data_IF_522259895982
#
_entry.id   IF_522259895982
#
_cell.length_a   1.000
_cell.length_b   1.000
_cell.length_c   1.000
_cell.angle_alpha   90.00
_cell.angle_beta   90.00
_cell.angle_gamma   90.00
#
_symmetry.space_group_name_H-M   'P 1'
#
loop_
_entity.id
_entity.type
_entity.pdbx_description
1 polymer ?
#
# COMPACT_ATOMS: atom_id res chain seq x y z
N UNK A 1 10.73 -12.80 -10.70
CA UNK A 1 10.32 -13.87 -9.35
C UNK A 1 8.94 -13.31 -9.79
N UNK A 2 8.00 -14.73 -9.56
CA UNK A 2 6.64 -14.50 -9.48
C UNK A 2 6.32 -13.77 -7.97
N UNK A 3 5.00 -13.20 -8.14
CA UNK A 3 4.51 -13.05 -7.03
C UNK A 3 2.87 -13.26 -6.70
N UNK A 4 2.78 -13.59 -5.20
CA UNK A 4 1.66 -13.78 -4.49
C UNK A 4 0.37 -13.54 -5.01
N UNK A 5 1.07 -13.00 -6.14
CA UNK A 5 -1.27 -11.97 -6.89
C UNK A 5 -0.89 -12.56 -8.18
N UNK A 6 -0.03 -12.94 -8.63
CA UNK A 6 0.14 -13.22 -10.00
C UNK A 6 -0.84 -14.20 -10.88
N UNK A 7 -0.83 -14.96 -10.11
CA UNK A 7 -2.60 -16.10 -10.59
C UNK A 7 -3.58 -15.61 -10.59
N UNK A 8 -4.21 -15.48 -9.03
CA UNK A 8 -5.31 -14.24 -9.19
C UNK A 8 -5.53 -13.32 -10.13
N UNK A 9 -4.68 -12.55 -10.18
CA UNK A 9 -4.69 -11.57 -11.10
C UNK A 9 -4.79 -11.55 -12.89
N UNK A 10 -3.92 -12.91 -12.91
CA UNK A 10 -3.87 -14.02 -14.45
C UNK A 10 -5.48 -14.45 -14.56
N UNK A 11 -6.28 -14.83 -13.62
CA UNK A 11 -7.48 -15.35 -13.64
C UNK A 11 -8.59 -14.47 -14.07
N UNK A 12 -8.31 -13.45 -13.03
CA UNK A 12 -9.36 -12.26 -12.86
C UNK A 12 -9.60 -11.74 -13.62
N UNK A 13 -8.26 -11.12 -14.73
CA UNK A 13 -8.13 -10.22 -15.74
C UNK A 13 -8.50 -10.53 -17.27
N UNK A 14 -9.15 -12.29 -17.16
CA UNK A 14 -10.07 -12.48 -18.34
C UNK A 14 -11.67 -12.12 -17.76
N UNK A 15 -12.16 -11.53 -16.74
CA UNK A 15 -13.25 -11.29 -16.58
C UNK A 15 -13.83 -9.84 -16.62
N UNK A 16 -12.88 -9.07 -15.83
CA UNK A 16 -12.99 -7.25 -15.84
C UNK A 16 -11.73 -6.84 -15.41
N UNK A 17 -11.54 -5.59 -15.62
CA UNK A 17 -10.26 -5.30 -15.48
C UNK A 17 -9.87 -5.27 -13.92
N UNK A 18 -8.14 -4.93 -14.13
CA UNK A 18 -7.40 -4.79 -12.74
C UNK A 18 -7.23 -3.70 -12.31
N UNK A 19 -7.37 -3.00 -11.34
CA UNK A 19 -6.82 -2.14 -10.74
C UNK A 19 -5.98 -2.27 -9.82
N UNK A 20 -4.79 -2.22 -9.39
CA UNK A 20 -3.23 -2.85 -8.85
C UNK A 20 -2.63 -1.85 -8.18
N UNK A 21 -3.12 -1.92 -7.19
CA UNK A 21 -2.40 -1.02 -6.31
C UNK A 21 -1.42 -0.83 -5.41
N UNK A 22 -0.83 0.17 -4.45
CA UNK A 22 0.17 -0.89 -3.54
C UNK A 22 1.60 0.56 -3.67
N UNK A 23 2.48 0.29 -2.65
CA UNK A 23 3.51 1.01 -2.19
C UNK A 23 4.46 1.72 -3.60
N UNK A 24 4.91 2.66 -3.69
CA UNK A 24 6.35 2.61 -5.28
C UNK A 24 7.05 1.76 -4.93
N UNK A 25 7.43 1.47 -5.56
CA UNK A 25 8.60 0.84 -5.53
C UNK A 25 8.68 -0.86 -4.87
N UNK A 26 7.10 -1.48 -5.27
CA UNK A 26 6.67 -2.66 -4.63
C UNK A 26 6.79 -4.21 -5.48
N UNK A 27 6.65 -3.33 -7.43
CA UNK A 27 6.76 -4.13 -8.25
C UNK A 27 5.80 -4.42 -9.14
N UNK A 28 5.08 -3.45 -9.02
CA UNK A 28 3.73 -3.45 -9.57
C UNK A 28 3.35 -3.50 -11.44
N UNK A 29 4.48 -2.20 -11.86
CA UNK A 29 4.23 -2.96 -12.81
C UNK A 29 5.73 -4.24 -13.69
N UNK A 30 6.27 -4.00 -13.04
CA UNK A 30 7.15 -5.57 -12.86
C UNK A 30 6.17 -7.06 -13.51
N UNK A 31 5.14 -6.65 -12.47
CA UNK A 31 3.92 -7.72 -11.92
C UNK A 31 3.09 -8.23 -13.46
N UNK A 32 3.05 -6.84 -13.80
CA UNK A 32 1.90 -6.43 -14.74
C UNK A 32 2.83 -7.10 -15.92
N UNK A 33 3.83 -6.57 -16.11
CA UNK A 33 4.59 -6.75 -17.45
C UNK A 33 5.03 -8.36 -17.36
N UNK A 34 5.24 -9.06 -16.72
CA UNK A 34 5.10 -10.42 -16.91
C UNK A 34 3.96 -11.39 -16.78
N UNK A 35 2.85 -10.70 -16.38
CA UNK A 35 1.61 -11.72 -17.05
C UNK A 35 1.12 -11.88 -18.11
N UNK A 36 1.50 -11.22 -18.94
CA UNK A 36 1.04 -10.56 -20.48
C UNK A 36 2.30 -11.21 -21.43
N UNK A 37 2.23 -11.99 -22.67
CA UNK A 37 2.75 -12.26 -23.14
C UNK A 37 2.88 -10.98 -24.26
N UNK A 38 1.74 -10.56 -24.82
CA UNK A 38 1.66 -9.40 -25.51
C UNK A 38 1.05 -8.00 -25.24
N UNK A 39 1.66 -6.59 -24.81
CA UNK A 39 0.52 -5.81 -24.13
C UNK A 39 1.26 -4.54 -25.26
N UNK A 40 0.34 -3.48 -24.95
CA UNK A 40 0.73 -1.92 -24.79
C UNK A 40 0.76 -1.64 -23.59
N UNK A 41 2.12 -0.75 -23.05
CA UNK A 41 2.04 0.06 -22.33
C UNK A 41 2.09 1.77 -22.19
N UNK A 42 1.68 2.27 -21.05
CA UNK A 42 0.94 3.70 -21.13
C UNK A 42 1.51 4.18 -19.51
N UNK A 43 2.27 5.29 -19.61
CA UNK A 43 2.70 5.80 -18.11
C UNK A 43 2.28 7.62 -18.10
N UNK A 44 0.97 7.31 -17.07
CA UNK A 44 0.66 8.68 -17.22
C UNK A 44 1.51 9.76 -16.91
N UNK A 45 2.69 9.80 -16.04
CA UNK A 45 4.07 10.78 -16.25
C UNK A 45 4.45 11.22 -17.46
N UNK A 46 4.20 10.45 -18.98
CA UNK A 46 5.01 10.31 -19.88
C UNK A 46 4.04 11.48 -21.30
N UNK A 47 4.45 12.65 -20.82
CA UNK A 47 3.88 13.93 -22.32
C UNK A 47 3.06 12.91 -23.56
N UNK A 48 4.11 11.79 -24.29
CA UNK A 48 3.81 11.37 -25.32
C UNK A 48 2.71 10.32 -24.82
N UNK A 49 2.74 9.57 -24.00
CA UNK A 49 1.58 8.31 -23.73
C UNK A 49 0.73 9.31 -23.10
N UNK A 50 0.42 10.38 -22.38
CA UNK A 50 -1.04 10.92 -22.29
C UNK A 50 -1.48 11.69 -23.43
N UNK A 51 -0.82 11.64 -24.59
CA UNK A 51 -1.29 11.80 -26.53
C UNK A 51 -2.05 11.18 -26.58
N UNK A 52 -1.46 9.35 -26.66
CA UNK A 52 -1.55 8.29 -26.88
C UNK A 52 -3.03 7.80 -26.30
N UNK A 53 -2.77 8.33 -25.15
CA UNK A 53 -4.19 7.62 -23.95
C UNK A 53 -5.52 8.93 -24.33
N UNK A 54 -5.15 10.23 -25.19
CA UNK A 54 -6.01 11.14 -24.63
C UNK A 54 -6.94 10.83 -26.79
N UNK A 55 -5.96 10.39 -27.20
CA UNK A 55 -6.77 9.41 -28.63
C UNK A 55 -6.87 7.92 -28.70
N UNK A 56 -6.72 7.39 -27.76
CA UNK A 56 -6.99 5.86 -27.63
C UNK A 56 -6.22 5.10 -28.92
N UNK A 57 -4.67 5.24 -28.63
CA UNK A 57 -3.65 5.17 -29.61
C UNK A 57 -2.95 3.77 -28.92
N UNK A 58 -3.78 2.88 -28.86
CA UNK A 58 -3.35 1.46 -28.40
C UNK A 58 -3.71 0.43 -29.70
N UNK A 59 -3.19 -1.07 -29.29
CA UNK A 59 -3.63 -2.06 -30.48
C UNK A 59 -4.25 -2.77 -29.67
N UNK A 60 -5.53 -2.96 -30.43
CA UNK A 60 -6.33 -3.75 -30.26
C UNK A 60 -6.16 -5.38 -30.41
N UNK A 61 -5.10 -6.08 -30.84
CA UNK A 61 -4.69 -7.63 -30.87
C UNK A 61 -3.47 -7.93 -30.02
N UNK A 62 -3.59 -6.85 -28.95
CA UNK A 62 -2.78 -7.61 -27.63
C UNK A 62 -3.52 -7.77 -26.41
N UNK A 63 -2.61 -9.01 -25.92
CA UNK A 63 -3.56 -9.35 -24.64
C UNK A 63 -4.18 -8.47 -23.64
N UNK A 64 -3.10 -7.63 -23.19
CA UNK A 64 -3.70 -5.82 -22.22
C UNK A 64 -2.91 -4.88 -22.77
N UNK A 65 -3.75 -3.53 -22.12
CA UNK A 65 -3.32 -2.39 -22.11
C UNK A 65 -3.29 -1.99 -20.71
N UNK A 66 -1.94 -1.29 -20.46
CA UNK A 66 -1.21 -1.90 -18.86
C UNK A 66 -1.59 0.26 -18.86
N UNK A 67 -2.15 0.71 -18.26
CA UNK A 67 -2.13 2.11 -17.47
C UNK A 67 -1.35 2.14 -16.72
N UNK A 68 -0.07 2.90 -16.38
CA UNK A 68 0.49 2.87 -14.85
C UNK A 68 0.15 4.35 -15.03
N UNK A 69 0.09 4.76 -13.55
CA UNK A 69 -0.19 5.74 -12.68
C UNK A 69 -1.49 6.57 -13.28
N UNK A 70 -2.59 5.82 -13.88
CA UNK A 70 -3.56 6.79 -14.52
C UNK A 70 -4.61 7.36 -13.91
N UNK A 71 -4.18 7.57 -12.17
CA UNK A 71 -5.26 7.79 -11.19
C UNK A 71 -4.82 9.29 -11.33
N UNK A 72 -3.51 9.91 -11.89
CA UNK A 72 -2.71 11.09 -11.86
C UNK A 72 -3.99 11.86 -12.81
N UNK A 73 -5.13 11.25 -14.11
CA UNK A 73 -5.75 11.67 -14.87
C UNK A 73 -6.61 12.37 -14.39
N UNK A 74 -7.19 13.82 -14.60
CA UNK A 74 -8.32 13.74 -14.28
C UNK A 74 -9.33 13.05 -14.92
N UNK A 75 -10.83 13.15 -14.11
CA UNK A 75 -11.52 12.05 -14.32
C UNK A 75 -11.26 10.72 -14.60
N UNK A 76 -9.97 9.72 -14.55
CA UNK A 76 -9.90 9.11 -14.72
C UNK A 76 -11.38 7.80 -15.26
N UNK A 77 -11.53 7.85 -13.95
CA UNK A 77 -12.90 6.73 -13.69
C UNK A 77 -13.88 6.95 -14.57
N UNK A 78 -14.22 8.19 -15.22
CA UNK A 78 -14.79 8.06 -16.26
C UNK A 78 -14.83 7.57 -17.47
N UNK A 79 -13.56 8.34 -17.96
CA UNK A 79 -12.92 7.77 -19.37
C UNK A 79 -12.66 6.20 -19.40
N UNK A 80 -12.31 5.71 -17.86
CA UNK A 80 -12.35 4.09 -17.61
C UNK A 80 -13.30 3.65 -18.48
N UNK A 81 -14.15 3.67 -18.01
CA UNK A 81 -15.84 3.32 -18.08
C UNK A 81 -16.24 3.42 -18.96
N UNK A 82 -16.02 4.55 -20.11
CA UNK A 82 -16.49 4.61 -21.31
C UNK A 82 -15.45 4.18 -22.13
N UNK A 83 -14.45 3.46 -21.99
CA UNK A 83 -13.13 2.50 -22.52
C UNK A 83 -14.00 1.12 -22.29
N UNK A 84 -14.16 1.45 -21.21
CA UNK A 84 -14.68 -0.57 -20.75
C UNK A 84 -16.38 -0.85 -21.87
N UNK A 85 -17.04 0.15 -21.29
CA UNK A 85 -18.37 0.12 -22.07
C UNK A 85 -18.81 0.17 -23.67
N UNK A 86 -17.38 0.55 -24.29
CA UNK A 86 -17.24 0.55 -26.03
C UNK A 86 -16.50 -0.33 -26.58
N UNK A 87 -15.12 -0.44 -26.00
CA UNK A 87 -14.15 -1.70 -26.16
C UNK A 87 -14.65 -2.88 -26.07
N UNK A 88 -15.70 -3.13 -25.01
CA UNK A 88 -15.73 -4.64 -24.79
C UNK A 88 -15.11 -5.29 -23.75
N UNK A 89 -14.69 -6.77 -24.23
CA UNK A 89 -13.73 -7.03 -23.27
C UNK A 89 -11.96 -7.21 -23.63
N UNK A 90 -11.78 -6.33 -24.99
CA UNK A 90 -10.54 -6.79 -25.66
C UNK A 90 -9.83 -5.43 -26.42
N UNK A 91 -8.70 -5.06 -26.43
CA UNK A 91 -7.82 -5.32 -25.23
C UNK A 91 -8.08 -5.09 -23.38
N UNK A 92 -7.86 -6.35 -22.57
CA UNK A 92 -8.17 -6.59 -21.55
C UNK A 92 -7.32 -5.16 -20.88
N UNK A 93 -7.40 -4.53 -19.91
CA UNK A 93 -7.22 -3.13 -18.93
C UNK A 93 -6.85 -3.47 -17.57
N UNK A 94 -5.43 -3.26 -17.30
CA UNK A 94 -4.89 -3.37 -16.07
C UNK A 94 -4.48 -1.67 -15.82
N UNK A 95 -4.73 -1.43 -14.94
CA UNK A 95 -4.20 -0.14 -14.37
C UNK A 95 -3.66 -0.06 -13.07
N UNK A 96 -2.39 0.54 -12.80
CA UNK A 96 -1.35 0.22 -11.60
C UNK A 96 -1.13 1.77 -10.76
N UNK A 97 -1.04 1.74 -10.02
CA UNK A 97 -1.21 3.30 -9.38
C UNK A 97 -0.18 3.07 -8.05
N UNK A 98 0.23 4.22 -7.05
CA UNK A 98 1.33 4.11 -6.42
C UNK A 98 0.47 4.71 -5.33
N UNK A 99 -0.98 5.52 -4.98
CA UNK A 99 -2.01 5.62 -4.36
C UNK A 99 -2.91 4.72 -3.92
N UNK A 100 -3.62 4.61 -3.27
CA UNK A 100 -4.94 4.08 -2.62
C UNK A 100 -5.89 4.19 -3.90
N UNK A 101 -6.08 3.54 -4.94
CA UNK A 101 -6.96 3.90 -5.97
C UNK A 101 -8.73 3.87 -5.59
N UNK A 102 -8.77 3.10 -4.54
CA UNK A 102 -9.84 3.02 -3.45
C UNK A 102 -10.17 4.25 -3.19
N UNK A 103 -9.17 5.06 -2.83
CA UNK A 103 -9.95 6.28 -2.04
C UNK A 103 -10.12 7.12 -2.57
N UNK A 104 -10.09 7.11 -3.67
CA UNK A 104 -10.64 8.17 -5.14
C UNK A 104 -11.93 7.42 -5.29
N UNK A 105 -12.86 7.05 -4.28
CA UNK A 105 -14.23 6.70 -4.52
C UNK A 105 -14.91 8.16 -4.19
N UNK A 106 -15.42 8.73 -4.75
CA UNK A 106 -16.72 9.83 -4.20
C UNK A 106 -17.87 8.83 -4.56
N UNK A 107 -18.80 9.18 -3.76
CA UNK A 107 -19.88 8.50 -3.80
C UNK A 107 -20.59 8.63 -5.44
N UNK A 108 -21.35 7.37 -5.98
CA UNK A 108 -21.61 7.42 -7.03
C UNK A 108 -20.27 6.77 -7.99
N UNK A 109 -19.35 6.39 -7.72
CA UNK A 109 -18.51 5.19 -8.35
C UNK A 109 -18.82 4.59 -9.85
N UNK A 110 -18.52 5.19 -10.98
CA UNK A 110 -19.03 5.10 -12.36
C UNK A 110 -18.38 3.72 -12.52
N UNK A 111 -17.07 2.88 -12.17
CA UNK A 111 -16.68 1.66 -12.46
C UNK A 111 -17.54 0.95 -11.57
N UNK A 112 -17.84 0.91 -10.62
CA UNK A 112 -18.83 -0.24 -9.56
C UNK A 112 -19.36 -1.44 -10.98
N UNK A 113 -18.89 -2.37 -10.55
CA UNK A 113 -19.03 -4.00 -11.35
C UNK A 113 -18.14 -4.20 -12.00
N UNK A 114 -17.49 -3.11 -12.66
CA UNK A 114 -16.32 -3.31 -13.96
C UNK A 114 -15.12 -4.03 -13.34
N UNK A 115 -14.46 -3.71 -12.60
CA UNK A 115 -12.94 -4.00 -11.85
C UNK A 115 -12.96 -5.04 -10.85
N UNK A 116 -11.58 -5.72 -10.94
CA UNK A 116 -11.21 -6.39 -9.58
C UNK A 116 -10.14 -5.57 -8.86
N UNK A 117 -9.94 -5.36 -7.62
CA UNK A 117 -9.11 -4.43 -6.80
C UNK A 117 -7.84 -5.42 -6.27
N UNK A 118 -6.72 -4.92 -6.58
CA UNK A 118 -5.66 -5.85 -5.66
C UNK A 118 -5.05 -4.73 -5.33
N UNK A 119 -4.24 -5.18 -3.99
CA UNK A 119 -3.19 -4.57 -3.19
C UNK A 119 -2.05 -5.08 -3.59
N UNK A 120 -0.58 -4.83 -4.11
CA UNK A 120 0.66 -5.42 -4.40
C UNK A 120 1.40 -4.97 -3.18
N UNK A 121 1.85 -5.95 -1.79
CA UNK A 121 2.55 -5.14 -0.15
C UNK A 121 4.03 -5.70 -0.98
N UNK A 122 4.99 -5.12 -0.57
CA UNK A 122 6.32 -5.52 -0.23
C UNK A 122 6.72 -7.18 0.11
N UNK A 123 7.70 -7.43 -0.29
CA UNK A 123 7.83 -8.97 0.01
C UNK A 123 7.97 -9.60 1.45
N UNK A 124 7.20 -10.21 1.50
CA UNK A 124 7.61 -10.72 3.30
C UNK A 124 8.42 -12.32 3.56
N UNK A 125 8.24 -12.87 3.99
CA UNK A 125 9.32 -13.91 4.37
C UNK A 125 8.28 -15.33 4.16
N UNK A 126 7.22 -15.47 3.64
CA UNK A 126 6.20 -16.22 3.47
C UNK A 126 6.60 -16.40 1.80
N UNK A 127 6.42 -15.42 1.28
CA UNK A 127 6.29 -15.14 -0.19
C UNK A 127 7.96 -15.58 -0.90
N UNK A 128 8.99 -14.63 0.09
CA UNK A 128 10.49 -14.84 -0.47
C UNK A 128 10.67 -16.90 -0.36
N UNK A 129 9.91 -17.24 0.57
CA UNK A 129 10.44 -18.44 1.01
C UNK A 129 10.03 -19.92 -0.36
N UNK A 130 8.77 -19.18 -0.35
CA UNK A 130 8.14 -19.52 -1.25
C UNK A 130 8.44 -19.97 -2.65
N UNK A 131 8.94 -18.47 -3.09
CA UNK A 131 9.16 -18.48 -4.27
C UNK A 131 10.64 -18.36 -4.90
N UNK A 132 11.55 -17.82 -3.68
CA UNK A 132 12.90 -18.10 -4.03
C UNK A 132 13.83 -19.30 -3.34
N UNK A 133 12.69 -20.14 -2.85
CA UNK A 133 13.58 -21.34 -1.98
C UNK A 133 14.80 -21.47 -0.98
N UNK A 134 14.93 -19.38 -0.74
CA UNK A 134 15.85 -19.25 0.37
C UNK A 134 15.20 -19.62 1.52
N UNK A 135 16.69 -20.07 2.20
CA UNK A 135 16.25 -20.12 3.66
C UNK A 135 15.97 -19.32 4.94
N UNK A 136 14.91 -19.77 5.33
CA UNK A 136 14.12 -18.77 6.26
C UNK A 136 14.65 -18.17 7.08
N UNK A 137 15.65 -18.08 7.79
CA UNK A 137 16.84 -17.45 8.54
C UNK A 137 17.26 -16.45 7.67
N UNK A 138 18.14 -16.78 6.67
CA UNK A 138 18.64 -15.80 5.60
C UNK A 138 17.57 -14.77 5.36
N UNK A 139 16.40 -15.01 4.93
CA UNK A 139 15.70 -14.48 4.48
C UNK A 139 14.81 -13.10 5.08
N UNK A 140 14.73 -14.07 6.76
CA UNK A 140 14.59 -13.06 7.76
C UNK A 140 15.37 -11.71 8.20
N UNK A 141 16.33 -12.21 8.13
CA UNK A 141 18.13 -11.46 8.60
C UNK A 141 17.85 -10.19 7.42
N UNK A 142 17.81 -10.46 6.18
CA UNK A 142 17.91 -9.57 4.83
C UNK A 142 16.69 -8.91 4.80
N UNK A 143 15.29 -9.26 5.10
CA UNK A 143 13.96 -8.58 5.61
C UNK A 143 14.47 -7.84 6.48
N UNK A 144 14.74 -8.22 8.32
CA UNK A 144 15.16 -6.68 9.22
C UNK A 144 16.27 -6.05 9.04
N UNK A 145 17.14 -6.40 7.72
CA UNK A 145 18.43 -5.48 7.72
C UNK A 145 17.92 -4.34 5.99
N UNK A 146 17.21 -5.03 5.29
CA UNK A 146 17.16 -4.31 3.85
C UNK A 146 15.87 -4.14 3.36
N UNK A 147 14.88 -4.08 4.35
CA UNK A 147 13.78 -4.02 3.94
C UNK A 147 12.82 -5.32 3.10
N UNK A 148 11.49 -4.98 2.98
CA UNK A 148 10.69 -6.12 1.96
C UNK A 148 10.54 -5.39 0.56
N UNK A 149 10.40 -4.08 0.67
CA UNK A 149 10.76 -3.78 -1.30
C UNK A 149 11.76 -4.55 -1.86
N UNK A 150 11.31 -4.36 -3.23
CA UNK A 150 12.10 -5.76 -3.90
C UNK A 150 13.55 -5.22 -4.15
N UNK A 151 13.95 -4.14 -4.61
CA UNK A 151 14.81 -3.85 -5.13
C UNK A 151 16.13 -3.80 -3.89
N UNK A 152 15.51 -3.17 -2.55
CA UNK A 152 16.83 -3.28 -1.67
C UNK A 152 16.76 -4.66 -0.98
N UNK A 153 15.78 -5.59 -1.09
CA UNK A 153 15.66 -6.75 -0.85
C UNK A 153 16.80 -7.79 -1.77
N UNK A 154 16.56 -7.20 -2.58
CA UNK A 154 17.12 -8.10 -3.85
C UNK A 154 18.84 -8.18 -4.09
N UNK A 155 19.67 -6.78 -3.31
CA UNK A 155 20.69 -6.36 -3.26
C UNK A 155 20.88 -6.32 -1.98
N UNK A 156 20.56 -6.81 -1.06
CA UNK A 156 21.11 -7.49 -0.02
C UNK A 156 22.10 -6.73 0.87
N UNK A 157 22.05 -5.45 0.41
CA UNK A 157 23.21 -4.70 0.66
C UNK A 157 22.54 -3.33 1.64
N UNK A 158 23.35 -3.32 3.33
CA UNK A 158 22.74 -2.37 4.02
C UNK A 158 22.83 -0.84 3.48
N UNK A 159 24.04 -0.87 3.07
CA UNK A 159 24.73 0.49 2.69
C UNK A 159 23.44 0.96 1.37
N UNK A 160 23.49 0.12 0.60
CA UNK A 160 22.07 0.54 -0.46
C UNK A 160 20.87 0.68 0.19
N UNK A 161 20.56 -0.09 0.79
CA UNK A 161 18.93 0.23 1.42
C UNK A 161 19.56 1.89 2.04
N UNK A 162 20.19 2.06 2.63
CA UNK A 162 20.31 3.62 3.46
C UNK A 162 20.45 4.52 2.25
N UNK A 163 21.06 4.12 1.42
CA UNK A 163 20.19 5.01 0.00
C UNK A 163 19.32 5.21 -0.57
N UNK A 164 18.44 4.45 -0.66
CA UNK A 164 17.22 3.84 -1.35
C UNK A 164 16.27 4.72 -0.19
N UNK A 165 16.20 4.40 0.98
CA UNK A 165 15.71 4.90 1.36
C UNK A 165 15.32 6.47 1.80
N UNK A 166 16.37 7.28 1.36
CA UNK A 166 16.68 8.39 1.19
C UNK A 166 15.17 8.90 0.22
N UNK A 167 16.07 8.24 -1.27
CA UNK A 167 15.16 8.53 -2.11
C UNK A 167 14.22 7.98 -2.52
N UNK A 168 13.43 7.43 -1.88
CA UNK A 168 11.85 6.25 -1.69
C UNK A 168 11.18 7.34 -0.84
N UNK A 169 11.66 7.83 0.56
CA UNK A 169 10.66 8.95 0.87
C UNK A 169 10.29 10.25 0.10
N UNK A 170 11.51 10.63 -0.47
CA UNK A 170 11.50 11.82 -1.35
C UNK A 170 10.99 11.82 -2.41
N UNK A 171 10.79 10.75 -2.98
CA UNK A 171 9.70 10.26 -4.05
C UNK A 171 8.28 10.55 -3.78
N UNK A 172 8.08 9.71 -2.36
CA UNK A 172 6.37 9.95 -1.97
C UNK A 172 6.28 11.13 -1.25
N UNK A 173 7.01 11.96 -0.84
CA UNK A 173 6.71 13.27 -0.34
C UNK A 173 6.98 15.14 -1.14
N UNK A 174 8.03 14.29 -2.29
CA UNK A 174 7.93 15.66 -3.10
C UNK A 174 7.68 15.34 -4.34
N UNK A 175 7.34 14.09 -5.42
CA UNK A 175 6.10 13.99 -6.05
C UNK A 175 4.81 13.56 -6.17
N UNK A 176 4.38 12.89 -4.64
CA UNK A 176 2.69 12.06 -5.16
C UNK A 176 1.81 13.25 -4.12
N UNK A 177 3.07 13.82 -2.93
CA UNK A 177 2.23 14.98 -2.13
C UNK A 177 2.13 16.37 -2.76
N UNK A 178 3.32 16.72 -3.60
CA UNK A 178 3.19 18.00 -4.09
C UNK A 178 2.19 18.38 -5.22
N UNK A 179 1.75 17.33 -5.74
CA UNK A 179 0.87 17.34 -7.49
C UNK A 179 -0.42 17.14 -6.15
N UNK A 180 -0.67 17.18 -5.04
CA UNK A 180 -1.96 17.52 -4.44
C UNK A 180 -1.92 18.53 -3.12
N UNK A 181 -0.87 18.90 -2.72
CA UNK A 181 -0.77 19.88 -1.76
C UNK A 181 0.38 20.87 -2.15
N UNK A 182 0.33 22.39 -0.94
CA UNK A 182 1.44 23.20 -1.28
C UNK A 182 2.71 23.00 -0.10
N UNK A 183 3.43 23.34 -1.03
CA UNK A 183 4.65 23.11 -0.69
C UNK A 183 5.63 23.72 0.93
N UNK A 184 4.64 24.52 1.18
CA UNK A 184 4.88 25.58 2.64
C UNK A 184 4.74 24.50 3.55
N UNK A 185 4.31 23.18 3.56
CA UNK A 185 3.78 21.93 4.49
C UNK A 185 4.96 20.81 4.64
N UNK A 186 5.99 20.28 3.51
CA UNK A 186 7.13 19.53 3.31
C UNK A 186 7.69 19.72 4.91
N UNK A 187 8.18 20.26 4.79
CA UNK A 187 9.15 20.63 5.85
C UNK A 187 9.06 19.33 7.74
N UNK A 188 7.16 20.23 8.34
CA UNK A 188 6.42 20.02 8.76
C UNK A 188 6.32 18.40 8.57
N UNK A 189 5.91 17.74 7.52
CA UNK A 189 5.65 16.59 7.54
C UNK A 189 6.98 15.52 7.51
N UNK A 190 7.52 15.57 6.60
CA UNK A 190 9.24 15.19 7.29
C UNK A 190 9.37 14.79 8.75
N UNK A 191 9.17 16.02 9.91
CA UNK A 191 9.22 16.13 10.78
C UNK A 191 7.96 15.08 11.15
N UNK A 192 7.01 15.04 10.59
CA UNK A 192 5.90 14.24 11.31
C UNK A 192 5.90 12.34 10.93
N UNK A 193 6.82 12.65 9.72
CA UNK A 193 7.66 11.05 9.73
C UNK A 193 8.37 11.19 10.87
N UNK A 194 9.17 11.70 11.25
CA UNK A 194 10.01 11.56 11.97
C UNK A 194 9.37 10.69 13.34
N UNK A 195 8.48 12.08 14.11
CA UNK A 195 7.98 11.35 15.08
C UNK A 195 7.29 10.11 15.25
N UNK A 196 6.83 9.87 13.63
CA UNK A 196 5.78 8.79 13.70
C UNK A 196 7.41 7.48 13.34
N UNK A 197 8.04 7.16 13.55
CA UNK A 197 9.39 6.27 13.24
C UNK A 197 9.59 6.03 14.66
N UNK A 198 9.86 7.35 15.51
CA UNK A 198 10.32 7.36 16.73
C UNK A 198 9.01 6.72 17.93
N UNK A 199 7.70 6.80 17.19
CA UNK A 199 6.89 5.89 18.12
C UNK A 199 6.28 5.03 17.61
N UNK A 200 6.79 4.04 16.15
CA UNK A 200 6.42 3.27 15.82
C UNK A 200 6.20 2.02 16.91
N UNK A 201 5.02 1.44 16.57
CA UNK A 201 4.76 0.25 17.62
C UNK A 201 3.59 0.76 18.81
N UNK A 202 3.95 1.84 18.98
CA UNK A 202 3.13 2.84 20.14
C UNK A 202 1.84 3.26 19.60
N UNK A 203 0.99 3.17 20.83
CA UNK A 203 0.33 4.64 20.43
C UNK A 203 0.31 5.95 20.57
N UNK A 204 -0.23 6.78 19.31
CA UNK A 204 0.03 8.26 19.04
C UNK A 204 -1.15 9.10 19.77
N UNK A 205 -0.80 9.86 20.34
CA UNK A 205 -1.71 10.70 20.47
C UNK A 205 -1.65 12.23 19.14
N UNK A 206 -2.31 12.50 18.83
CA UNK A 206 -2.81 13.36 17.57
C UNK A 206 -2.50 14.76 18.16
N UNK A 207 -2.95 14.81 19.44
CA UNK A 207 -3.08 16.22 20.10
C UNK A 207 -1.17 16.43 20.88
N UNK A 208 -0.48 15.69 20.66
CA UNK A 208 0.39 15.78 21.75
C UNK A 208 1.64 16.00 20.26
N UNK A 209 1.78 15.64 18.73
CA UNK A 209 1.97 15.42 17.72
C UNK A 209 1.62 16.80 17.03
N UNK A 210 0.44 17.34 17.21
CA UNK A 210 0.53 18.70 16.85
C UNK A 210 0.57 19.50 17.52
N UNK A 211 0.91 19.43 18.84
CA UNK A 211 1.43 20.40 19.75
C UNK A 211 3.03 20.45 19.34
N UNK A 212 3.93 19.30 19.38
CA UNK A 212 5.54 19.08 18.68
C UNK A 212 5.40 20.26 17.01
N UNK A 213 4.65 19.58 16.79
CA UNK A 213 4.64 20.28 15.08
C UNK A 213 4.29 22.11 14.92
N UNK A 214 3.61 22.21 16.30
CA UNK A 214 2.47 23.54 15.90
C UNK A 214 2.27 23.64 14.79
N UNK A 215 0.54 22.88 14.70
CA UNK A 215 0.10 22.38 13.95
C UNK A 215 -1.86 21.98 14.28
N UNK A 216 -2.62 22.23 13.71
CA UNK A 216 -3.94 21.74 14.77
C UNK A 216 -4.09 20.40 14.22
N UNK A 217 -4.85 19.49 15.39
CA UNK A 217 -4.96 18.21 15.31
C UNK A 217 -5.48 17.62 14.01
N UNK A 218 -6.74 18.14 13.23
CA UNK A 218 -7.12 18.00 12.01
C UNK A 218 -6.31 17.85 11.28
N UNK A 219 -4.99 18.74 11.04
CA UNK A 219 -4.25 18.83 10.34
C UNK A 219 -2.98 17.80 9.79
N UNK A 220 -2.93 16.93 11.17
CA UNK A 220 -1.84 15.52 11.77
C UNK A 220 -2.77 14.29 11.11
N UNK A 221 -4.21 14.15 11.93
CA UNK A 221 -5.12 13.28 10.73
C UNK A 221 -4.89 13.29 9.49
N UNK A 222 -5.05 14.46 9.37
CA UNK A 222 -5.02 14.64 7.88
C UNK A 222 -4.31 14.33 6.85
N UNK A 223 -2.57 14.57 7.64
CA UNK A 223 -1.11 14.25 6.87
C UNK A 223 -1.44 12.59 7.51
N UNK A 224 -1.17 11.67 8.33
CA UNK A 224 -1.39 10.64 8.53
C UNK A 224 -2.35 10.30 7.45
N UNK A 225 -3.54 10.36 7.37
CA UNK A 225 -4.38 9.46 6.17
C UNK A 225 -3.66 9.90 4.65
N UNK A 226 -3.14 10.68 4.48
CA UNK A 226 -2.48 11.11 2.86
C UNK A 226 -1.19 9.98 2.89
N UNK A 227 -0.49 9.98 4.15
CA UNK A 227 0.68 8.99 4.35
C UNK A 227 0.04 7.85 3.97
N UNK A 228 -0.83 7.16 4.55
CA UNK A 228 -1.95 5.80 4.74
C UNK A 228 -1.95 5.76 3.15
N UNK A 229 -2.81 6.81 2.69
CA UNK A 229 -2.97 6.82 0.76
C UNK A 229 -2.07 6.37 -0.34
N UNK A 230 -0.57 6.87 0.25
CA UNK A 230 1.24 6.49 -0.36
C UNK A 230 0.82 5.15 0.33
N UNK A 231 0.84 4.71 0.92
CA UNK A 231 1.34 3.50 1.67
C UNK A 231 2.50 3.33 2.12
N UNK A 232 2.92 4.99 2.84
CA UNK A 232 4.16 5.06 3.98
C UNK A 232 3.97 4.37 4.71
N UNK A 233 2.77 4.70 5.88
CA UNK A 233 1.85 3.91 6.93
C UNK A 233 0.97 3.50 6.69
N UNK A 234 0.76 3.23 8.02
CA UNK A 234 -0.90 2.28 7.87
C UNK A 234 -0.82 2.15 9.74
N UNK A 235 -2.50 2.86 10.01
CA UNK A 235 -2.51 2.65 11.45
C UNK A 235 -3.55 1.50 11.81
N UNK A 236 -3.41 0.97 12.99
CA UNK A 236 -3.72 -0.15 13.62
C UNK A 236 -4.44 0.66 15.06
N UNK A 237 -5.76 0.49 15.09
CA UNK A 237 -6.86 0.87 15.55
C UNK A 237 -7.23 -0.15 16.96
N UNK A 238 -7.39 0.55 18.45
CA UNK A 238 -7.82 -1.06 19.29
C UNK A 238 -9.18 -1.17 19.16
N UNK A 239 -9.33 -2.43 19.82
CA UNK A 239 -10.29 -3.31 19.21
C UNK A 239 -11.50 -2.79 20.04
N UNK A 240 -12.75 -2.46 19.83
CA UNK A 240 -13.75 -2.19 20.93
C UNK A 240 -15.33 -2.33 19.86
N UNK A 241 -16.54 -2.78 21.10
CA UNK A 241 -17.24 -3.13 20.52
C UNK A 241 -18.27 -2.32 19.75
N UNK A 242 -18.02 -1.45 20.07
CA UNK A 242 -18.63 0.07 19.71
C UNK A 242 -17.53 0.79 18.24
N UNK A 243 -17.10 0.56 17.17
CA UNK A 243 -16.68 1.29 16.08
C UNK A 243 -16.20 2.46 16.64
N UNK A 244 -17.45 3.20 16.49
CA UNK A 244 -17.40 4.40 16.34
C UNK A 244 -15.94 5.55 17.61
N UNK A 245 -16.32 4.20 18.63
CA UNK A 245 -15.72 4.99 20.10
C UNK A 245 -14.23 4.21 19.53
N UNK A 246 -14.15 3.51 18.98
CA UNK A 246 -12.80 2.59 18.14
C UNK A 246 -11.64 3.69 17.43
N UNK A 247 -12.46 4.51 16.47
CA UNK A 247 -11.95 5.23 15.55
C UNK A 247 -11.13 6.63 16.47
N UNK A 248 -12.10 7.07 17.45
CA UNK A 248 -11.63 8.27 18.70
C UNK A 248 -10.29 7.77 19.49
N UNK A 249 -10.40 6.55 19.46
CA UNK A 249 -8.82 6.26 20.46
C UNK A 249 -7.57 6.29 19.68
N UNK A 250 -6.43 6.37 20.26
CA UNK A 250 -5.06 6.54 19.65
C UNK A 250 -4.82 5.13 19.01
N UNK A 251 -4.78 5.38 17.83
CA UNK A 251 -3.98 4.09 16.74
C UNK A 251 -2.53 3.93 16.89
N UNK A 252 -2.47 2.84 16.89
CA UNK A 252 -0.46 2.75 16.50
C UNK A 252 -0.33 2.42 15.44
N UNK A 253 0.73 3.36 14.65
CA UNK A 253 1.04 3.39 13.76
C UNK A 253 2.31 2.73 13.35
N UNK A 254 2.52 1.66 12.06
CA UNK A 254 3.31 1.20 11.17
C UNK A 254 3.30 1.70 9.87
N UNK A 255 5.02 1.34 9.58
CA UNK A 255 5.47 1.62 8.04
C UNK A 255 5.63 0.68 7.31
N UNK A 256 4.90 0.49 6.25
CA UNK A 256 5.29 -0.36 4.82
C UNK A 256 6.97 -0.65 4.97
N UNK A 257 7.74 0.13 4.62
CA UNK A 257 9.25 0.52 5.32
C UNK A 257 9.48 -0.19 6.62
N UNK A 258 9.28 -1.60 7.08
CA UNK A 258 9.68 -2.03 8.25
C UNK A 258 11.03 -1.41 9.10
N UNK A 259 12.11 -1.28 8.03
CA UNK A 259 13.40 -1.26 8.24
C UNK A 259 13.96 0.97 8.56
N UNK A 260 12.77 1.44 8.82
CA UNK A 260 12.91 2.48 9.34
C UNK A 260 12.69 2.77 9.93
N UNK A 261 12.21 1.60 11.20
CA UNK A 261 12.14 1.89 12.74
C UNK A 261 13.37 1.21 13.17
N UNK A 262 14.02 1.96 14.38
CA UNK A 262 15.63 2.02 14.42
C UNK A 262 15.10 0.85 15.64
N UNK A 263 14.23 0.92 16.26
CA UNK A 263 14.54 -0.06 17.94
C UNK A 263 14.14 -1.48 17.31
N UNK A 264 14.95 -2.48 17.62
CA UNK A 264 14.49 -3.71 16.85
C UNK A 264 13.73 -4.56 17.06
N UNK A 265 12.87 -4.20 18.39
CA UNK A 265 11.67 -4.67 18.70
C UNK A 265 10.44 -4.28 18.41
N UNK A 266 10.18 -3.23 18.12
CA UNK A 266 9.40 -2.36 17.51
C UNK A 266 9.86 -2.63 15.76
N UNK A 267 10.82 -2.74 15.25
CA UNK A 267 10.82 -3.40 14.07
C UNK A 267 10.46 -4.86 13.42
N UNK A 268 10.46 -5.61 14.84
CA UNK A 268 9.84 -7.05 14.61
C UNK A 268 8.20 -6.70 14.72
N UNK A 269 8.00 -6.22 15.65
CA UNK A 269 6.44 -5.90 15.60
C UNK A 269 6.10 -5.10 14.23
N UNK A 270 6.67 -4.12 13.52
CA UNK A 270 6.10 -3.81 12.32
C UNK A 270 6.51 -4.25 11.13
N UNK A 271 7.31 -5.48 11.29
CA UNK A 271 7.52 -6.58 10.52
C UNK A 271 6.15 -7.28 10.31
N UNK A 272 5.78 -7.85 11.50
CA UNK A 272 4.84 -8.81 11.43
C UNK A 272 3.61 -8.12 11.15
N UNK A 273 3.73 -7.26 11.94
CA UNK A 273 1.87 -6.17 11.36
C UNK A 273 2.10 -5.83 9.23
N UNK A 274 3.45 -5.68 9.10
CA UNK A 274 2.83 -5.45 7.20
C UNK A 274 3.01 -7.40 7.01
N UNK A 275 2.98 -8.27 7.41
CA UNK A 275 2.69 -9.78 6.94
C UNK A 275 1.31 -9.80 7.09
N UNK A 276 1.03 -9.71 8.61
CA UNK A 276 -0.14 -9.77 8.55
C UNK A 276 -1.37 -8.93 8.08
N UNK A 277 -1.62 -7.75 8.05
CA UNK A 277 -2.07 -6.75 7.22
C UNK A 277 -2.13 -7.50 5.20
N UNK A 278 -0.82 -7.85 5.11
CA UNK A 278 -1.00 -8.36 3.53
C UNK A 278 -1.39 -9.88 3.31
N UNK A 279 -1.14 -10.51 4.47
CA UNK A 279 -2.38 -11.44 4.39
C UNK A 279 -3.95 -11.46 4.32
N UNK A 280 -4.44 -10.48 5.46
CA UNK A 280 -5.71 -9.57 5.57
C UNK A 280 -6.32 -8.73 4.01
N UNK A 281 -5.66 -7.98 3.45
CA UNK A 281 -5.58 -7.15 1.99
C UNK A 281 -5.67 -8.69 1.23
N UNK A 282 -4.92 -9.90 0.91
CA UNK A 282 -5.27 -10.43 -0.17
C UNK A 282 -6.18 -11.36 0.54
N UNK A 283 -6.92 -12.02 1.75
CA UNK A 283 -8.39 -12.45 1.72
C UNK A 283 -8.95 -11.93 1.21
N UNK A 284 -9.16 -10.30 1.56
CA UNK A 284 -10.28 -9.09 1.15
C UNK A 284 -10.53 -9.20 -0.65
N UNK A 285 -8.75 -8.92 -1.01
CA UNK A 285 -9.01 -8.79 -2.71
C UNK A 285 -9.32 -9.76 -3.34
N UNK A 286 -9.46 -11.31 -2.66
CA UNK A 286 -9.09 -12.38 -3.70
C UNK A 286 -10.42 -13.39 -2.95
N UNK A 287 -10.51 -13.22 -1.86
CA UNK A 287 -11.85 -14.28 -1.31
C UNK A 287 -13.15 -13.35 -1.13
N UNK A 288 -13.30 -11.99 -0.82
CA UNK A 288 -14.05 -10.83 -0.29
C UNK A 288 -14.47 -10.81 1.09
N UNK A 289 -13.63 -11.23 1.96
CA UNK A 289 -13.28 -11.69 3.67
C UNK A 289 -13.81 -10.14 3.83
N UNK A 290 -14.50 -9.61 5.23
CA UNK A 290 -14.52 -8.16 5.52
C UNK A 290 -12.81 -8.69 6.72
N UNK A 291 -11.71 -7.69 6.66
CA UNK A 291 -11.19 -7.97 7.56
C UNK A 291 -10.55 -6.55 8.36
N UNK A 292 -10.06 -6.91 9.37
CA UNK A 292 -9.18 -5.83 10.16
C UNK A 292 -8.58 -6.09 11.03
N UNK A 293 -7.50 -5.24 10.92
CA UNK A 293 -6.42 -5.84 12.32
C UNK A 293 -6.29 -5.09 13.38
N UNK A 294 -6.41 -5.30 14.09
CA UNK A 294 -6.61 -4.43 15.32
C UNK A 294 -5.55 -4.89 16.75
N UNK A 295 -5.44 -3.50 17.52
CA UNK A 295 -4.93 -4.53 18.85
C UNK A 295 -5.83 -4.28 19.95
N UNK A 296 -5.29 -4.79 21.21
CA UNK A 296 -6.14 -5.41 22.58
C UNK A 296 -5.77 -4.01 23.79
N UNK A 297 -6.01 -3.31 23.99
CA UNK A 297 -5.74 -2.44 25.74
C UNK A 297 -6.80 -2.69 26.50
N UNK A 298 -6.22 -3.27 27.68
CA UNK A 298 -7.08 -3.31 28.39
C UNK A 298 -7.45 -1.82 29.56
N UNK A 299 -8.15 -1.48 30.39
CA UNK A 299 -8.06 -0.27 30.88
C UNK A 299 -6.96 -0.49 32.13
N UNK A 300 -6.55 -1.65 32.68
CA UNK A 300 -5.21 -2.02 33.47
C UNK A 300 -3.67 -1.32 32.61
N UNK A 301 -3.77 -1.64 31.29
CA UNK A 301 -2.73 -1.40 30.58
C UNK A 301 -2.16 -2.19 30.19
N UNK A 302 -3.11 -3.39 30.46
CA UNK A 302 -2.14 -4.87 29.64
C UNK A 302 -2.39 -4.53 27.95
N UNK A 303 -1.88 -4.90 27.16
CA UNK A 303 -1.81 -4.95 25.68
C UNK A 303 -1.22 -6.28 25.46
N UNK A 304 -2.49 -6.46 23.63
CA UNK A 304 -1.72 -7.84 22.77
C UNK A 304 -1.41 -7.08 21.54
N UNK A 305 -0.45 -7.70 21.32
CA UNK A 305 0.12 -6.33 19.85
C UNK A 305 -0.76 -6.27 18.42
N UNK A 306 -1.67 -7.36 18.08
CA UNK A 306 -2.47 -7.71 17.38
C UNK A 306 -3.57 -8.62 17.45
N UNK A 307 -4.80 -8.29 17.27
CA UNK A 307 -6.07 -8.98 16.97
C UNK A 307 -6.62 -9.08 15.62
N UNK A 308 -6.32 -10.69 14.96
CA UNK A 308 -7.05 -10.37 13.85
C UNK A 308 -8.27 -10.96 13.81
N UNK A 309 -8.92 -9.90 13.10
CA UNK A 309 -10.67 -9.90 12.65
C UNK A 309 -11.30 -10.38 11.37
N UNK A 310 -11.55 -11.39 11.19
CA UNK A 310 -12.31 -11.86 9.68
C UNK A 310 -13.64 -12.22 9.83
N UNK A 311 -14.26 -11.31 8.87
CA UNK A 311 -15.85 -11.03 8.68
C UNK A 311 -16.94 -10.67 10.39
N UNK A 312 -16.08 -10.00 10.86
CA UNK A 312 -16.47 -9.73 12.02
C UNK A 312 -16.14 -9.85 13.50
N UNK A 313 -15.36 -11.67 13.23
CA UNK A 313 -14.79 -12.47 14.24
C UNK A 313 -13.37 -12.24 14.93
N UNK A 314 -12.94 -12.37 16.03
CA UNK A 314 -11.97 -11.93 15.94
C UNK A 314 -11.31 -13.72 16.11
N UNK A 315 -10.06 -14.02 15.25
CA UNK A 315 -10.05 -15.06 14.50
C UNK A 315 -8.41 -15.11 15.18
N UNK A 316 -7.16 -14.65 15.35
CA UNK A 316 -6.24 -14.61 16.18
C UNK A 316 -5.73 -13.53 17.28
N UNK A 317 -5.30 -14.00 18.52
CA UNK A 317 -4.77 -12.87 18.92
C UNK A 317 -3.24 -12.79 19.33
N UNK A 318 -2.47 -12.09 19.12
CA UNK A 318 -0.65 -12.41 18.25
C UNK A 318 -0.06 -11.18 19.44
N UNK A 319 0.98 -12.16 20.39
CA UNK A 319 1.96 -11.04 21.15
C UNK A 319 3.30 -11.39 20.03
N UNK A 320 4.10 -10.53 20.15
CA UNK A 320 5.33 -10.44 19.35
C UNK A 320 6.74 -9.88 20.36
N UNK A 321 6.82 -11.15 20.83
CA UNK A 321 8.72 -10.86 21.07
C UNK A 321 9.83 -11.29 20.62
N UNK A 322 10.47 -10.69 21.29
CA UNK A 322 12.28 -10.47 20.89
C UNK A 322 12.84 -11.83 21.73
#
# INVERSE_FOLDING_TARGET
MERYLAEYVRKDHSQKMILLSGPRQSGKTTLVRQLFDTYDYFNFDSEDDRKALKHKRWRRDVDAVLFDELHKMPQWKQWLKGIYDTEQTHPRIVVTGSANLEMFRRVGDSLAGRYFSYRLHPLDLEEITRFQSQDSTVAFKTLMACSGFPEPYLQGDKTFYKRWRKTHLDIILRQDWLDLFSVRSLKKIELLVDCLVARAACSISYTNIAQDLHVDVKTVQNWIMILENFYAVFRVIPYHHNIARSLLKEPKVYFYDAVRVCDPGARLENLVACALLKRLHFLEDTQGCLTKLHYLRTKEGKEVDFLVVIDDRPVAAIEVKT
#
